data_IF_763188758558
#
_entry.id   IF_763188758558
#
_cell.length_a   1.000
_cell.length_b   1.000
_cell.length_c   1.000
_cell.angle_alpha   90.00
_cell.angle_beta   90.00
_cell.angle_gamma   90.00
#
_symmetry.space_group_name_H-M   'P 1'
#
loop_
_entity.id
_entity.type
_entity.pdbx_description
1 polymer ?
#
# COMPACT_ATOMS: atom_id res chain seq x y z
N UNK A 1 -1.69 14.23 -2.19
CA UNK A 1 -2.03 14.70 -2.95
C UNK A 1 -0.57 15.53 -3.64
N UNK A 2 -0.69 16.20 -5.12
CA UNK A 2 0.16 17.50 -4.76
C UNK A 2 0.19 18.24 -3.61
N UNK A 3 1.08 18.03 -2.41
CA UNK A 3 1.15 19.01 -1.91
C UNK A 3 2.49 19.23 -1.03
N UNK A 4 3.01 20.16 -0.33
CA UNK A 4 3.39 20.04 0.92
C UNK A 4 4.38 19.51 2.24
N UNK A 5 3.43 18.22 2.26
CA UNK A 5 4.34 17.48 3.42
C UNK A 5 4.77 16.13 2.78
N UNK A 6 5.15 16.09 1.52
CA UNK A 6 5.86 15.02 1.31
C UNK A 6 6.92 15.58 0.15
N UNK A 7 7.16 16.48 -0.36
CA UNK A 7 7.77 17.22 -1.39
C UNK A 7 7.93 16.95 -2.75
N UNK A 8 7.31 16.21 -2.78
CA UNK A 8 7.29 15.06 -4.09
C UNK A 8 6.22 16.61 -5.42
N UNK A 9 7.23 16.73 -6.19
CA UNK A 9 6.79 17.75 -7.38
C UNK A 9 5.83 16.93 -8.27
N UNK A 10 5.65 15.44 -8.72
CA UNK A 10 5.09 14.79 -9.21
C UNK A 10 4.20 13.60 -8.48
N UNK A 11 2.74 13.37 -8.58
CA UNK A 11 2.34 12.09 -7.80
C UNK A 11 2.81 11.14 -8.43
N UNK A 12 3.04 9.67 -7.77
CA UNK A 12 3.80 8.94 -8.08
C UNK A 12 2.78 7.89 -7.43
N UNK A 13 2.40 7.06 -8.74
CA UNK A 13 1.00 5.87 -8.38
C UNK A 13 2.12 4.90 -7.37
N UNK A 14 1.11 4.40 -6.16
CA UNK A 14 1.48 3.33 -5.13
C UNK A 14 1.32 1.95 -5.64
N UNK A 15 1.77 0.94 -5.30
CA UNK A 15 1.98 -0.34 -5.68
C UNK A 15 0.46 -1.14 -5.14
N UNK A 16 -0.26 -0.45 -4.96
CA UNK A 16 -1.70 -0.95 -4.79
C UNK A 16 -2.64 -0.90 -5.86
N UNK A 17 -1.96 0.64 -6.28
CA UNK A 17 -2.93 1.20 -7.19
C UNK A 17 -2.36 0.46 -8.42
N UNK A 18 -1.43 0.27 -8.60
CA UNK A 18 -0.77 -0.52 -10.00
C UNK A 18 -1.12 -2.03 -9.79
N UNK A 19 -1.18 -2.55 -9.10
CA UNK A 19 -1.48 -3.76 -8.88
C UNK A 19 -2.58 -4.14 -8.70
N UNK A 20 -3.88 -3.14 -9.19
CA UNK A 20 -5.38 -3.63 -9.21
C UNK A 20 -5.75 -4.25 -10.10
N UNK A 21 -6.52 -5.56 -9.75
CA UNK A 21 -7.15 -6.57 -10.66
C UNK A 21 -6.03 -7.81 -10.76
N UNK A 22 -4.87 -7.27 -10.13
CA UNK A 22 -3.38 -8.06 -10.30
C UNK A 22 -3.41 -8.65 -8.88
N UNK A 23 -1.72 -8.91 -8.82
CA UNK A 23 -1.01 -9.68 -7.32
C UNK A 23 -0.30 -9.01 -7.10
N UNK A 24 -0.09 -8.95 -6.16
CA UNK A 24 1.28 -8.49 -5.34
C UNK A 24 1.91 -9.70 -4.32
N UNK A 25 3.13 -10.00 -4.85
CA UNK A 25 4.18 -10.51 -3.87
C UNK A 25 4.80 -9.92 -2.77
N UNK A 26 4.83 -10.31 -1.62
CA UNK A 26 5.54 -9.58 -0.59
C UNK A 26 6.55 -10.32 0.19
N UNK A 27 7.63 -10.23 -0.43
CA UNK A 27 8.64 -10.86 0.12
C UNK A 27 9.24 -10.04 1.63
N UNK A 28 10.03 -10.92 2.26
CA UNK A 28 10.13 -10.98 3.67
C UNK A 28 9.41 -10.28 4.12
N UNK A 29 8.37 -10.50 4.56
CA UNK A 29 7.10 -10.07 5.52
C UNK A 29 7.01 -9.61 6.51
N UNK A 30 8.07 -10.23 7.27
CA UNK A 30 8.83 -10.09 8.72
C UNK A 30 9.49 -8.96 9.08
N UNK A 31 10.23 -8.48 7.94
CA UNK A 31 11.33 -6.89 8.22
C UNK A 31 10.28 -5.99 7.89
N UNK A 32 8.54 -6.09 7.53
CA UNK A 32 8.14 -4.70 7.35
C UNK A 32 7.93 -3.95 8.82
N UNK A 33 7.99 -2.43 8.89
CA UNK A 33 8.21 -1.95 9.95
C UNK A 33 6.52 -1.65 10.13
N UNK A 34 5.78 -1.92 11.96
CA UNK A 34 5.06 -1.63 12.30
C UNK A 34 3.95 -1.28 11.82
N UNK A 35 4.34 0.46 10.99
CA UNK A 35 3.26 1.45 10.72
C UNK A 35 2.87 0.86 9.23
N UNK A 36 4.01 0.28 8.41
CA UNK A 36 3.10 -0.58 7.29
C UNK A 36 2.87 -1.44 7.64
N UNK A 37 2.30 -2.88 8.17
CA UNK A 37 2.18 -3.60 8.81
C UNK A 37 0.58 -3.45 8.86
N UNK A 38 0.60 -2.31 9.97
CA UNK A 38 -0.81 -1.95 10.12
C UNK A 38 -1.19 -1.32 9.00
N UNK A 39 -1.24 -0.50 8.33
CA UNK A 39 -1.60 0.15 6.87
C UNK A 39 -1.95 -1.25 5.60
N UNK A 40 -0.99 -2.45 5.70
CA UNK A 40 -1.23 -3.41 4.93
C UNK A 40 -2.36 -4.20 5.90
N UNK A 41 -2.65 -4.56 6.71
CA UNK A 41 -3.73 -5.04 7.65
C UNK A 41 -5.30 -4.48 7.40
N UNK A 42 -5.12 -2.86 6.89
CA UNK A 42 -6.63 -1.66 6.47
C UNK A 42 -6.78 -2.09 4.81
N UNK A 43 -5.38 -2.80 4.13
CA UNK A 43 -5.80 -2.76 2.51
C UNK A 43 -6.47 -4.39 2.90
N UNK A 44 -5.99 -5.31 3.51
CA UNK A 44 -6.56 -6.78 3.76
C UNK A 44 -8.80 -6.39 4.07
N UNK A 45 -8.39 -5.81 5.05
CA UNK A 45 -9.80 -5.49 5.88
C UNK A 45 -10.66 -4.97 4.74
N UNK A 46 -10.25 -4.04 4.56
CA UNK A 46 -11.12 -2.76 3.55
C UNK A 46 -11.26 -2.49 2.10
N UNK A 47 -10.36 -3.57 1.83
CA UNK A 47 -10.07 -3.46 0.25
C UNK A 47 -9.46 -2.16 -0.61
N UNK A 48 -9.03 -1.10 0.76
CA UNK A 48 -9.27 0.08 0.33
C UNK A 48 -7.43 0.19 1.02
N UNK A 49 -6.81 1.68 0.57
CA UNK A 49 -5.64 2.08 1.10
C UNK A 49 -5.58 3.98 0.64
N UNK A 50 -4.91 4.70 1.35
CA UNK A 50 -4.87 5.90 1.45
C UNK A 50 -3.53 6.83 0.30
N UNK A 51 -2.86 7.32 -0.29
CA UNK A 51 -2.02 7.99 -0.65
C UNK A 51 -1.38 8.61 0.94
N UNK A 52 0.25 8.47 0.73
CA UNK A 52 0.98 9.06 1.41
C UNK A 52 1.00 10.51 1.63
N UNK A 53 0.51 11.08 2.47
CA UNK A 53 -0.25 12.29 2.83
C UNK A 53 -1.48 13.02 2.35
N UNK A 54 -2.26 12.03 2.12
CA UNK A 54 -3.50 12.22 1.60
C UNK A 54 -4.96 11.61 2.47
N UNK A 55 -5.94 11.95 2.40
CA UNK A 55 -6.77 11.59 3.64
C UNK A 55 -8.30 10.52 2.18
N UNK A 56 -7.56 10.76 1.04
CA UNK A 56 -8.76 10.09 0.51
C UNK A 56 -8.49 8.51 0.37
N UNK A 57 -9.53 7.67 0.89
CA UNK A 57 -9.76 6.28 0.75
C UNK A 57 -9.44 6.34 -0.78
N UNK A 58 -8.98 5.02 -1.47
CA UNK A 58 -8.66 4.38 -2.76
C UNK A 58 -9.38 2.79 -2.67
N UNK A 59 -10.10 2.30 -3.58
CA UNK A 59 -10.45 1.06 -2.77
C UNK A 59 -9.31 0.15 -4.12
N UNK A 60 -9.05 -0.94 -3.65
CA UNK A 60 -8.53 -2.03 -4.63
C UNK A 60 -8.36 -3.05 -4.63
N UNK A 61 -8.96 -3.87 -5.69
CA UNK A 61 -8.98 -5.32 -5.76
C UNK A 61 -7.89 -6.01 -6.05
N UNK A 62 -6.78 -6.65 -5.30
CA UNK A 62 -6.02 -7.26 -5.02
C UNK A 62 -5.17 -8.60 -4.50
N UNK A 63 -4.98 -9.55 -5.29
CA UNK A 63 -4.47 -10.51 -4.74
C UNK A 63 -3.36 -10.78 -3.56
N UNK A 64 -2.96 -11.01 -2.37
CA UNK A 64 -1.74 -10.98 -2.24
C UNK A 64 -1.21 -11.81 -2.07
N UNK A 65 -0.11 -12.54 -2.29
CA UNK A 65 1.04 -13.55 -1.80
C UNK A 65 2.21 -12.88 -1.01
N UNK A 66 2.20 -13.18 0.33
CA UNK A 66 3.15 -13.11 1.19
C UNK A 66 4.85 -14.48 1.48
N UNK A 67 5.43 -13.97 1.46
CA UNK A 67 6.42 -14.60 1.84
C UNK A 67 7.24 -14.55 3.35
N UNK A 68 7.81 -15.32 3.99
CA UNK A 68 8.59 -14.84 4.71
C UNK A 68 9.97 -16.01 5.07
N UNK A 69 11.07 -15.15 5.71
CA UNK A 69 12.05 -16.67 5.95
C UNK A 69 11.63 -16.98 7.43
N UNK A 70 11.58 -18.06 8.10
CA UNK A 70 11.66 -18.38 9.28
C UNK A 70 12.70 -18.51 10.77
#
# INVERSE_FOLDING_TARGET
EKGAFTGASQQKKGKFELANKGTIFLDEIGNMDLAAQVKLLRVLQEKEFERVGGYKPIKTDVRIVAATNA
#
